data_IF_097949384389
#
_entry.id   IF_097949384389
#
_cell.length_a   1.000
_cell.length_b   1.000
_cell.length_c   1.000
_cell.angle_alpha   90.00
_cell.angle_beta   90.00
_cell.angle_gamma   90.00
#
_symmetry.space_group_name_H-M   'P 1'
#
loop_
_entity.id
_entity.type
_entity.pdbx_description
1 polymer ?
#
# COMPACT_ATOMS: atom_id res chain seq x y z
N UNK A 1 6.03 -21.14 -9.17
CA UNK A 1 7.06 -21.00 -8.85
C UNK A 1 6.54 -20.71 -7.86
N UNK A 2 7.87 -21.31 -6.96
CA UNK A 2 7.99 -21.89 -6.14
C UNK A 2 7.94 -21.37 -4.65
N UNK A 3 6.67 -22.25 -3.90
CA UNK A 3 6.62 -22.12 -1.77
C UNK A 3 8.15 -21.97 -1.46
N UNK A 4 8.52 -20.63 -1.29
CA UNK A 4 9.92 -20.42 -0.11
C UNK A 4 9.26 -20.54 1.23
N UNK A 5 7.83 -21.20 1.51
CA UNK A 5 7.70 -21.25 3.09
C UNK A 5 8.95 -21.86 3.86
N UNK A 6 9.58 -20.86 4.10
CA UNK A 6 10.77 -20.90 5.03
C UNK A 6 10.03 -21.64 6.30
N UNK A 7 10.81 -22.23 6.89
CA UNK A 7 10.17 -22.82 8.57
C UNK A 7 9.52 -21.68 9.48
N UNK A 8 8.41 -21.56 9.66
CA UNK A 8 7.60 -21.29 10.55
C UNK A 8 8.53 -20.86 11.90
N UNK A 9 8.96 -19.73 12.63
CA UNK A 9 9.69 -19.56 13.63
C UNK A 9 8.80 -20.52 14.56
N UNK A 10 9.85 -21.47 15.57
CA UNK A 10 9.42 -21.54 16.85
C UNK A 10 8.44 -20.78 17.79
N UNK A 11 7.60 -20.94 18.39
CA UNK A 11 6.72 -19.72 19.50
C UNK A 11 8.35 -19.35 20.49
N UNK A 12 8.12 -17.72 20.29
CA UNK A 12 8.97 -17.01 21.12
C UNK A 12 8.56 -16.72 22.30
N UNK A 13 8.91 -16.36 23.21
CA UNK A 13 8.56 -15.59 24.30
C UNK A 13 9.50 -14.34 24.72
N UNK A 14 8.46 -13.19 24.90
CA UNK A 14 9.07 -11.82 24.98
C UNK A 14 9.47 -11.91 26.33
N UNK A 15 10.78 -11.69 26.43
CA UNK A 15 11.89 -11.87 27.87
C UNK A 15 11.91 -10.22 27.97
N UNK A 16 12.21 -9.10 26.89
CA UNK A 16 12.25 -8.04 27.35
C UNK A 16 11.62 -7.22 26.18
N UNK A 17 11.24 -6.14 26.29
CA UNK A 17 10.69 -4.91 25.70
C UNK A 17 12.14 -3.95 25.71
N UNK A 18 11.99 -3.45 24.98
CA UNK A 18 13.07 -2.03 24.98
C UNK A 18 12.95 -1.05 24.07
N UNK A 19 12.57 0.45 23.94
CA UNK A 19 12.39 1.61 23.36
C UNK A 19 13.50 1.80 22.37
N UNK A 20 13.55 1.91 21.28
CA UNK A 20 15.28 2.61 20.52
C UNK A 20 14.76 3.66 19.61
N UNK A 21 15.26 4.91 19.73
CA UNK A 21 14.69 5.69 18.64
C UNK A 21 16.26 5.91 17.64
N UNK A 22 15.90 5.42 16.67
CA UNK A 22 16.34 5.78 15.41
C UNK A 22 16.50 6.29 14.06
N UNK A 23 17.56 6.49 13.11
CA UNK A 23 17.03 7.81 12.26
C UNK A 23 16.49 6.56 11.37
N UNK A 24 15.42 6.54 9.89
CA UNK A 24 14.80 5.74 9.46
C UNK A 24 13.87 4.86 9.48
N UNK A 25 12.72 4.47 8.99
CA UNK A 25 11.94 3.75 9.32
C UNK A 25 11.06 2.75 7.84
N UNK A 26 11.49 2.06 7.52
CA UNK A 26 11.35 0.67 6.56
C UNK A 26 10.14 -0.41 6.92
N UNK A 27 8.99 0.06 6.12
CA UNK A 27 7.84 -0.80 6.56
C UNK A 27 7.14 -0.98 4.83
N UNK A 28 7.60 -2.36 4.54
CA UNK A 28 7.34 -2.17 3.34
C UNK A 28 5.63 -2.36 3.32
N UNK A 29 4.80 -2.95 2.30
CA UNK A 29 3.59 -3.26 1.99
C UNK A 29 3.88 -4.46 0.99
N UNK A 30 4.16 -5.86 1.47
CA UNK A 30 4.52 -6.74 1.18
C UNK A 30 3.02 -7.82 0.36
N UNK A 31 3.29 -8.50 -0.48
CA UNK A 31 1.54 -9.04 -1.59
C UNK A 31 1.42 -10.19 -0.02
N UNK A 32 1.79 -10.61 0.42
CA UNK A 32 1.69 -11.72 1.74
C UNK A 32 1.45 -10.79 3.62
N UNK A 33 1.47 -9.51 3.06
CA UNK A 33 1.68 -8.80 4.39
C UNK A 33 2.41 -9.24 5.62
N UNK A 34 3.43 -10.19 5.40
CA UNK A 34 4.57 -10.40 6.18
C UNK A 34 5.70 -9.93 5.74
N UNK A 35 6.72 -9.81 6.63
CA UNK A 35 8.16 -9.83 6.39
C UNK A 35 9.05 -10.40 7.68
N UNK A 36 9.98 -11.10 7.68
CA UNK A 36 10.75 -11.85 8.48
C UNK A 36 11.92 -10.65 8.53
N UNK A 37 11.68 -10.21 9.84
CA UNK A 37 12.58 -9.23 10.55
C UNK A 37 13.79 -10.04 11.52
N UNK A 38 15.09 -10.45 11.71
CA UNK A 38 15.88 -10.81 12.62
C UNK A 38 15.25 -12.37 12.53
N UNK A 39 14.83 -12.97 11.82
CA UNK A 39 14.12 -14.74 11.82
C UNK A 39 13.11 -14.47 12.49
N UNK A 40 12.31 -13.13 12.97
CA UNK A 40 11.03 -13.40 13.46
C UNK A 40 10.15 -12.82 12.33
N UNK A 41 8.73 -13.34 12.11
CA UNK A 41 7.83 -13.10 11.01
C UNK A 41 6.89 -11.75 11.79
N UNK A 42 7.00 -10.42 11.18
CA UNK A 42 6.55 -9.68 11.81
C UNK A 42 5.04 -9.17 10.61
N UNK A 43 3.91 -8.58 10.59
CA UNK A 43 3.31 -8.20 9.66
C UNK A 43 3.88 -6.17 9.09
N UNK A 44 3.22 -6.31 7.86
CA UNK A 44 3.88 -4.72 7.61
C UNK A 44 2.64 -4.00 7.68
N UNK A 45 1.81 -4.20 8.49
CA UNK A 45 0.86 -3.30 8.56
C UNK A 45 0.54 -3.19 10.08
N UNK A 46 -0.10 -2.41 10.65
CA UNK A 46 -0.09 -1.36 11.69
C UNK A 46 -1.84 -2.11 12.00
N UNK A 47 -1.18 -2.83 13.18
CA UNK A 47 -2.94 -3.72 13.95
C UNK A 47 -3.17 -2.37 15.02
N UNK A 48 -4.46 -1.72 14.68
CA UNK A 48 -4.90 -1.04 15.76
C UNK A 48 -6.07 -1.67 17.04
N UNK A 49 -6.07 -2.98 16.53
CA UNK A 49 -7.34 -3.34 17.90
C UNK A 49 -7.07 -4.19 18.45
N UNK A 50 -5.55 -4.19 19.21
CA UNK A 50 -4.87 -5.05 20.03
C UNK A 50 -4.50 -6.36 19.87
N UNK A 51 -4.21 -6.70 18.53
CA UNK A 51 -3.72 -7.95 17.90
C UNK A 51 -4.84 -9.12 17.85
N UNK A 52 -6.12 -9.31 17.97
CA UNK A 52 -6.61 -10.37 18.38
C UNK A 52 -7.21 -10.77 17.09
N UNK A 53 -7.04 -10.22 16.03
CA UNK A 53 -7.72 -11.20 14.86
C UNK A 53 -6.75 -10.25 13.27
N UNK A 54 -6.69 -10.54 12.24
CA UNK A 54 -5.75 -9.72 11.52
C UNK A 54 -6.66 -9.19 10.17
N UNK A 55 -8.19 -9.31 11.03
CA UNK A 55 -9.48 -8.59 10.63
C UNK A 55 -10.13 -7.35 11.48
N UNK A 56 -10.69 -6.45 10.75
CA UNK A 56 -11.65 -5.01 11.15
C UNK A 56 -12.57 -5.80 12.10
N UNK A 57 -12.58 -5.85 13.34
CA UNK A 57 -13.70 -6.38 14.19
C UNK A 57 -14.78 -5.46 14.53
N UNK A 58 -16.12 -5.19 14.01
CA UNK A 58 -17.23 -4.31 14.43
C UNK A 58 -18.17 -4.70 15.34
N UNK A 59 -18.74 -4.25 16.61
CA UNK A 59 -19.43 -4.55 17.54
C UNK A 59 -19.54 -6.38 17.78
N UNK A 60 -17.75 -5.99 18.33
CA UNK A 60 -17.83 -7.12 18.24
C UNK A 60 -17.94 -8.90 17.34
N UNK A 61 -18.09 -8.20 16.24
CA UNK A 61 -18.13 -9.14 14.74
C UNK A 61 -16.63 -8.98 13.93
N UNK A 62 -16.50 -9.75 13.39
CA UNK A 62 -15.38 -9.88 12.65
C UNK A 62 -15.38 -9.59 11.05
N UNK A 63 -15.08 -8.56 10.66
CA UNK A 63 -15.60 -8.53 8.86
C UNK A 63 -14.66 -8.76 7.96
N UNK A 64 -14.82 -8.91 7.07
CA UNK A 64 -14.39 -9.24 5.98
C UNK A 64 -12.96 -8.64 5.63
N UNK A 65 -12.80 -7.36 6.21
CA UNK A 65 -12.21 -6.72 5.86
C UNK A 65 -10.61 -6.69 6.85
N UNK A 66 -9.55 -6.72 6.18
CA UNK A 66 -8.36 -7.21 6.83
C UNK A 66 -7.65 -6.19 6.70
N UNK A 67 -6.42 -5.96 8.07
CA UNK A 67 -6.09 -4.75 8.24
C UNK A 67 -4.78 -4.65 7.20
N UNK A 68 -4.70 -5.90 6.44
CA UNK A 68 -3.38 -5.41 4.83
C UNK A 68 -4.51 -4.84 3.98
N UNK A 69 -6.04 -4.84 4.05
CA UNK A 69 -6.29 -4.19 2.87
C UNK A 69 -7.03 -3.24 3.58
N UNK A 70 -7.25 -3.11 4.50
CA UNK A 70 -7.36 -1.63 4.48
C UNK A 70 -6.16 -0.27 5.07
N UNK A 71 -4.83 -0.72 5.11
CA UNK A 71 -4.05 -0.16 5.28
C UNK A 71 -3.68 0.24 3.53
N UNK A 72 -3.38 -0.76 2.18
CA UNK A 72 -3.48 -0.76 0.99
C UNK A 72 -4.59 0.57 0.54
N UNK A 73 -5.92 0.84 1.08
CA UNK A 73 -6.83 1.41 0.54
C UNK A 73 -6.64 2.88 0.76
N UNK A 74 -6.10 3.08 2.69
CA UNK A 74 -6.12 4.13 3.25
C UNK A 74 -4.91 4.74 2.50
N UNK A 75 -3.90 3.86 1.76
CA UNK A 75 -2.84 4.26 1.65
C UNK A 75 -2.99 4.80 -0.02
N UNK A 76 -4.08 4.88 -1.00
CA UNK A 76 -4.41 4.93 -2.23
C UNK A 76 -4.16 6.29 -2.99
N UNK A 77 -5.29 6.95 -2.02
CA UNK A 77 -5.31 8.71 -2.16
C UNK A 77 -3.80 9.29 -2.17
N UNK A 78 -2.73 8.42 -0.96
CA UNK A 78 -1.91 9.14 -1.17
C UNK A 78 -0.83 8.73 -2.14
N UNK A 79 -0.56 7.68 -2.92
CA UNK A 79 0.43 7.10 -3.49
C UNK A 79 -0.42 7.92 -5.19
N UNK A 80 -1.68 7.80 -5.29
CA UNK A 80 -2.53 8.85 -6.50
C UNK A 80 -1.55 10.16 -6.15
N UNK A 81 -1.58 10.42 -4.99
CA UNK A 81 -1.11 12.04 -4.95
C UNK A 81 0.20 12.34 -5.26
N UNK A 82 0.84 10.80 -4.80
CA UNK A 82 2.46 11.64 -5.03
C UNK A 82 2.90 11.00 -6.46
N UNK A 83 1.98 9.59 -7.38
CA UNK A 83 2.48 9.54 -8.63
C UNK A 83 1.97 11.46 -9.30
N UNK A 84 1.22 11.77 -9.23
CA UNK A 84 0.47 13.52 -9.86
C UNK A 84 1.35 14.55 -9.38
N UNK A 85 2.31 14.36 -7.88
CA UNK A 85 2.91 15.21 -7.76
C UNK A 85 4.29 14.60 -6.64
N UNK A 86 5.19 14.72 -7.47
CA UNK A 86 6.38 14.09 -6.65
C UNK A 86 6.89 14.59 -5.43
N UNK A 87 7.16 16.13 -5.85
CA UNK A 87 7.34 17.14 -4.77
C UNK A 87 6.35 17.13 -3.57
N UNK A 88 5.41 16.83 -3.55
CA UNK A 88 3.99 16.65 -2.25
C UNK A 88 4.92 15.72 -1.48
N UNK A 89 5.01 14.79 -2.08
CA UNK A 89 5.48 13.61 -1.20
C UNK A 89 6.91 13.99 -0.48
N UNK A 90 8.12 14.39 -1.69
CA UNK A 90 9.69 14.80 -1.18
C UNK A 90 9.57 15.50 0.00
N UNK A 91 8.50 16.55 0.28
CA UNK A 91 8.56 17.61 1.34
C UNK A 91 7.77 16.82 2.20
N UNK A 92 7.38 15.92 2.75
CA UNK A 92 6.53 15.00 3.91
C UNK A 92 7.11 14.88 4.75
N UNK A 93 6.42 15.54 5.94
CA UNK A 93 6.77 15.98 7.20
C UNK A 93 6.45 14.49 7.97
N UNK A 94 7.39 14.65 9.31
CA UNK A 94 7.27 13.01 10.13
C UNK A 94 7.05 14.48 11.59
N UNK A 95 6.22 13.37 12.25
CA UNK A 95 6.37 13.73 14.09
C UNK A 95 7.40 12.70 14.62
N UNK A 96 7.14 13.14 15.98
CA UNK A 96 8.37 12.91 16.71
C UNK A 96 8.41 11.63 16.48
N UNK A 97 7.69 10.54 16.87
CA UNK A 97 7.24 8.76 16.71
C UNK A 97 7.95 9.00 15.13
N UNK A 98 8.21 9.67 14.16
CA UNK A 98 8.70 8.99 12.76
C UNK A 98 7.36 8.90 12.25
N UNK A 99 6.09 8.93 12.25
CA UNK A 99 4.81 8.65 11.78
C UNK A 99 4.98 9.97 10.33
N UNK A 100 4.84 9.65 8.99
CA UNK A 100 4.21 10.71 8.39
C UNK A 100 3.04 11.27 8.64
N UNK A 101 2.57 12.54 8.62
CA UNK A 101 1.61 13.22 8.63
C UNK A 101 0.38 13.34 8.08
N UNK A 102 0.37 12.16 7.19
CA UNK A 102 -0.80 11.26 6.29
C UNK A 102 -1.21 10.16 6.85
N UNK A 103 0.06 9.70 7.69
CA UNK A 103 -0.14 8.10 8.37
C UNK A 103 -0.51 8.49 9.90
N UNK A 104 -0.67 9.03 10.22
CA UNK A 104 -0.82 9.75 11.82
C UNK A 104 -2.47 10.43 11.62
N UNK A 105 -2.66 10.76 10.63
CA UNK A 105 -4.17 11.42 9.99
C UNK A 105 -4.83 10.08 9.89
N UNK A 106 -4.34 9.14 9.32
CA UNK A 106 -5.69 7.61 9.01
C UNK A 106 -5.39 7.09 10.78
N UNK A 107 -4.42 6.43 11.26
CA UNK A 107 -3.86 6.05 12.57
C UNK A 107 -5.02 7.23 13.47
N UNK A 108 -5.08 8.81 13.85
CA UNK A 108 -6.31 9.54 14.15
C UNK A 108 -7.54 9.24 14.02
N UNK A 109 -7.88 9.15 12.53
CA UNK A 109 -9.14 8.99 12.12
C UNK A 109 -9.91 7.69 12.34
N UNK A 110 -8.87 6.67 12.42
CA UNK A 110 -9.39 5.10 13.08
C UNK A 110 -9.35 5.22 14.76
N UNK A 111 -8.62 5.75 15.16
CA UNK A 111 -8.83 5.91 16.98
C UNK A 111 -9.95 6.52 17.03
N UNK A 112 -10.23 7.55 16.43
CA UNK A 112 -11.73 8.66 16.07
C UNK A 112 -12.76 7.50 16.21
N UNK A 113 -12.49 6.72 15.17
CA UNK A 113 -13.59 5.77 14.84
C UNK A 113 -14.20 5.23 16.10
N UNK A 114 -12.91 4.19 16.79
CA UNK A 114 -13.09 3.24 18.14
C UNK A 114 -13.41 4.11 19.09
N UNK A 115 -14.02 5.35 19.37
CA UNK A 115 -14.03 5.98 20.57
C UNK A 115 -15.88 6.61 20.07
N UNK A 116 -16.45 5.83 19.00
CA UNK A 116 -17.60 6.11 18.72
C UNK A 116 -18.47 4.83 19.46
N UNK A 117 -19.52 5.63 20.23
CA UNK A 117 -20.47 5.27 20.90
C UNK A 117 -21.75 4.39 19.80
N UNK A 118 -21.73 2.76 19.84
CA UNK A 118 -22.66 2.18 19.17
C UNK A 118 -22.41 1.69 17.88
N UNK A 119 -22.47 0.20 18.41
CA UNK A 119 -22.02 -0.63 16.49
C UNK A 119 -22.32 0.02 15.42
N UNK A 120 -23.54 0.46 15.40
CA UNK A 120 -24.57 0.91 14.40
C UNK A 120 -23.70 2.10 13.96
N UNK A 121 -22.86 3.05 14.14
CA UNK A 121 -22.17 4.24 14.17
C UNK A 121 -20.89 3.97 13.09
N UNK A 122 -20.37 2.87 14.70
CA UNK A 122 -19.07 2.34 13.84
C UNK A 122 -18.69 1.91 12.44
N UNK A 123 -20.39 1.11 11.97
CA UNK A 123 -20.29 0.21 11.10
C UNK A 123 -20.70 1.19 10.08
N UNK A 124 -21.54 2.29 10.00
CA UNK A 124 -21.91 3.21 9.09
C UNK A 124 -20.65 4.23 8.85
N UNK A 125 -19.58 4.55 9.77
CA UNK A 125 -18.22 5.01 9.58
C UNK A 125 -17.14 4.22 8.89
N UNK A 126 -16.92 3.15 9.39
CA UNK A 126 -16.11 2.36 8.33
C UNK A 126 -16.77 1.98 7.09
N UNK A 127 -17.50 1.84 7.15
CA UNK A 127 -18.61 1.46 5.92
C UNK A 127 -18.15 2.23 4.82
N UNK A 128 -18.54 3.46 4.74
CA UNK A 128 -18.20 5.06 4.39
C UNK A 128 -17.60 5.10 3.37
N UNK A 129 -16.05 5.19 5.00
CA UNK A 129 -14.70 5.06 4.49
C UNK A 129 -14.58 4.24 3.70
N UNK A 130 -14.80 3.12 3.82
CA UNK A 130 -14.19 2.03 2.91
C UNK A 130 -14.77 2.05 1.15
N UNK A 131 -15.94 2.82 1.17
CA UNK A 131 -16.14 2.52 0.02
C UNK A 131 -15.95 4.02 -0.62
N UNK A 132 -15.61 5.17 -0.19
CA UNK A 132 -14.88 6.33 -0.67
C UNK A 132 -13.10 6.31 -0.90
N UNK A 133 -12.57 5.54 -0.50
CA UNK A 133 -11.17 4.75 -0.32
C UNK A 133 -11.37 4.03 -0.96
N UNK A 134 -12.10 3.23 -1.53
CA UNK A 134 -12.04 2.19 -2.74
C UNK A 134 -12.32 2.89 -4.06
N UNK A 135 -13.11 3.58 -3.71
CA UNK A 135 -13.03 4.57 -5.10
C UNK A 135 -11.93 5.16 -5.75
N UNK A 136 -10.99 5.76 -4.54
CA UNK A 136 -9.92 6.37 -4.83
C UNK A 136 -8.76 5.41 -5.40
N UNK A 137 -8.92 4.00 -4.55
CA UNK A 137 -7.72 2.91 -5.11
C UNK A 137 -8.27 2.22 -6.63
N UNK A 138 -9.67 2.36 -7.14
CA UNK A 138 -10.16 2.03 -8.47
C UNK A 138 -9.53 3.07 -9.21
N UNK A 139 -9.34 4.37 -8.57
CA UNK A 139 -8.89 5.70 -9.68
C UNK A 139 -7.79 5.27 -9.48
N UNK A 140 -6.77 5.00 -8.86
CA UNK A 140 -5.14 5.03 -8.88
C UNK A 140 -5.10 3.77 -9.72
N UNK A 141 -5.61 2.49 -9.55
CA UNK A 141 -5.83 1.35 -10.22
C UNK A 141 -5.80 1.64 -11.88
N UNK A 142 -6.73 2.76 -12.43
CA UNK A 142 -7.20 2.83 -14.00
C UNK A 142 -6.04 3.87 -14.20
N UNK A 143 -5.59 5.16 -13.48
CA UNK A 143 -4.43 6.03 -13.96
C UNK A 143 -3.24 5.02 -14.04
N UNK A 144 -2.66 4.54 -13.47
CA UNK A 144 -1.01 3.83 -13.54
C UNK A 144 -1.72 3.13 -14.82
N UNK A 145 -3.13 2.11 -14.72
CA UNK A 145 -2.94 0.91 -15.79
C UNK A 145 -3.32 1.71 -17.63
N UNK A 146 -3.70 2.85 -17.23
CA UNK A 146 -4.15 3.60 -18.87
C UNK A 146 -2.56 4.61 -19.16
N UNK A 147 -1.95 4.42 -18.44
CA UNK A 147 -0.55 5.78 -18.33
C UNK A 147 0.57 4.47 -19.02
N UNK A 148 0.59 2.92 -18.56
CA UNK A 148 1.04 1.56 -19.10
C UNK A 148 0.74 1.69 -20.63
N UNK A 149 -0.31 1.61 -20.73
CA UNK A 149 -1.40 1.12 -22.02
C UNK A 149 -0.77 2.37 -23.33
N UNK A 150 -0.66 3.59 -22.74
CA UNK A 150 -0.62 4.55 -23.48
C UNK A 150 1.01 4.89 -24.13
N UNK A 151 1.59 4.49 -22.86
CA UNK A 151 3.47 4.44 -23.19
C UNK A 151 3.42 3.01 -24.51
N UNK A 152 3.37 2.06 -23.67
CA UNK A 152 3.08 0.49 -24.90
C UNK A 152 2.26 0.73 -25.81
N UNK A 153 1.52 1.75 -26.42
CA UNK A 153 0.67 1.72 -27.26
C UNK A 153 2.01 2.81 -28.42
N UNK A 154 2.24 3.61 -27.76
CA UNK A 154 2.86 4.94 -28.47
C UNK A 154 4.87 4.36 -28.80
N UNK A 155 4.67 3.18 -28.02
CA UNK A 155 6.28 2.48 -28.27
C UNK A 155 6.06 1.64 -29.47
N UNK A 156 4.60 0.95 -29.61
CA UNK A 156 4.89 0.28 -30.54
C UNK A 156 4.30 0.70 -32.33
N UNK A 157 3.65 2.38 -31.78
CA UNK A 157 3.28 3.05 -32.82
C UNK A 157 4.56 3.35 -33.92
N UNK A 158 5.73 3.69 -32.24
CA UNK A 158 6.76 4.41 -33.11
C UNK A 158 7.84 3.47 -33.70
N UNK A 159 8.10 2.01 -33.06
CA UNK A 159 8.65 0.67 -33.68
C UNK A 159 7.96 0.92 -35.23
N UNK A 160 6.82 0.61 -35.43
CA UNK A 160 6.25 0.10 -36.87
C UNK A 160 6.60 1.32 -37.80
N UNK A 161 6.49 2.79 -37.24
CA UNK A 161 7.30 3.83 -38.15
C UNK A 161 8.25 3.73 -38.87
N UNK A 162 9.40 3.11 -37.44
CA UNK A 162 10.45 3.16 -38.08
C UNK A 162 11.15 1.73 -39.09
N UNK A 163 10.63 0.62 -38.77
CA UNK A 163 10.59 -0.11 -39.55
C UNK A 163 10.55 -0.06 -41.03
N UNK A 164 9.24 0.58 -41.20
CA UNK A 164 8.86 1.16 -42.42
C UNK A 164 9.55 2.29 -43.48
N UNK A 165 10.95 2.37 -42.77
CA UNK A 165 11.42 3.45 -43.48
C UNK A 165 12.54 2.21 -44.60
N UNK A 166 12.15 2.55 -45.93
CA UNK A 166 13.01 1.21 -46.92
C UNK A 166 14.56 1.77 -46.66
N UNK A 167 15.09 0.95 -46.22
CA UNK A 167 16.71 0.69 -46.57
C UNK A 167 16.50 1.08 -47.55
N UNK A 168 17.24 2.16 -48.12
CA UNK A 168 17.68 2.93 -49.56
C UNK A 168 18.86 1.69 -50.33
N UNK A 169 18.44 0.74 -50.30
CA UNK A 169 19.19 -0.20 -51.47
C UNK A 169 20.07 0.40 -52.20
N UNK A 170 21.09 1.20 -51.98
CA UNK A 170 22.24 1.52 -53.00
C UNK A 170 22.46 0.61 -53.74
N UNK A 171 21.48 0.63 -54.94
CA UNK A 171 21.73 -0.02 -56.00
C UNK A 171 23.17 0.53 -56.72
N UNK A 172 24.26 0.25 -56.26
CA UNK A 172 25.53 0.22 -57.11
C UNK A 172 25.22 -0.69 -58.34
N UNK A 173 24.88 0.00 -59.33
CA UNK A 173 25.07 -0.51 -60.59
C UNK A 173 26.58 -0.26 -61.07
N UNK A 174 27.25 -1.66 -61.50
CA UNK A 174 28.58 -2.03 -61.85
C UNK A 174 28.34 -2.63 -63.27
#
# INVERSE_FOLDING_TARGET
>A
LTNVMGDVPKQSEVVRTTVVKEMGVYAPFTQSGLIVVNGHVASTYAHVQGGKSDRLVVGGVETALSFQYLAHLAQAPHRMLCSLNFKACESEQYDEEGLSWYAASQLAALDWLETQEGASKMAIGVGTAVVVLHVLSMMEFLMNHMLMIAVVGFVSWYGMRNTTKPVAVAAAAK
#
